data_IF_189673298163
#
_entry.id   IF_189673298163
#
_cell.length_a   1.000
_cell.length_b   1.000
_cell.length_c   1.000
_cell.angle_alpha   90.00
_cell.angle_beta   90.00
_cell.angle_gamma   90.00
#
_symmetry.space_group_name_H-M   'P 1'
#
loop_
_entity.id
_entity.type
_entity.pdbx_description
1 polymer ?
#
# COMPACT_ATOMS: atom_id res chain seq x y z
N UNK A 1 41.51 6.26 -2.89
CA UNK A 1 41.38 5.66 -1.82
C UNK A 1 40.82 6.63 -0.77
N UNK A 2 39.43 7.15 -1.11
CA UNK A 2 39.18 8.18 -0.23
C UNK A 2 37.33 8.36 -0.84
N UNK A 3 36.51 6.94 -1.17
CA UNK A 3 35.28 7.02 -1.23
C UNK A 3 34.73 6.88 -0.56
N UNK A 4 35.54 6.32 0.64
CA UNK A 4 34.82 5.69 1.81
C UNK A 4 34.25 6.46 2.96
N UNK A 5 34.95 7.61 3.24
CA UNK A 5 35.33 8.40 4.03
C UNK A 5 33.62 9.58 4.57
N UNK A 6 33.29 10.29 3.47
CA UNK A 6 32.01 10.63 3.07
C UNK A 6 31.09 10.11 4.16
N UNK A 7 30.50 8.42 3.72
CA UNK A 7 29.55 7.68 4.55
C UNK A 7 29.68 8.08 6.23
N UNK A 8 30.81 7.47 6.58
CA UNK A 8 31.23 7.77 8.11
C UNK A 8 30.79 9.15 8.60
N UNK A 9 31.10 9.98 7.61
CA UNK A 9 31.25 11.46 8.22
C UNK A 9 29.65 12.21 8.39
N UNK A 10 28.80 11.49 7.44
CA UNK A 10 27.68 12.08 7.74
C UNK A 10 26.76 11.35 8.90
N UNK A 11 27.31 10.48 9.60
CA UNK A 11 26.69 9.67 10.33
C UNK A 11 27.91 10.50 11.95
N UNK A 12 28.55 10.80 11.86
CA UNK A 12 29.12 11.07 13.08
C UNK A 12 28.87 12.65 13.69
N UNK A 13 29.03 13.26 12.86
CA UNK A 13 28.76 15.13 13.25
C UNK A 13 27.69 15.53 13.30
N UNK A 14 26.55 14.76 13.46
CA UNK A 14 25.25 15.77 13.58
C UNK A 14 25.11 15.61 14.70
N UNK A 15 25.46 16.49 16.24
CA UNK A 15 25.10 16.22 17.65
C UNK A 15 23.43 16.83 17.24
N UNK A 16 22.40 16.73 17.14
CA UNK A 16 21.04 16.85 17.11
C UNK A 16 20.74 15.66 18.35
N UNK A 17 20.11 16.38 19.42
CA UNK A 17 19.68 15.49 20.63
C UNK A 17 18.77 14.41 20.12
N UNK A 18 19.25 13.07 20.16
CA UNK A 18 19.14 11.90 19.59
C UNK A 18 17.61 11.83 20.39
N UNK A 19 16.47 11.33 20.74
CA UNK A 19 15.65 10.95 21.31
C UNK A 19 15.57 9.37 20.66
N UNK A 20 16.50 8.69 21.35
CA UNK A 20 16.76 7.40 20.80
C UNK A 20 16.10 6.45 20.96
N UNK A 21 15.23 6.30 19.41
CA UNK A 21 14.33 5.56 19.18
C UNK A 21 14.99 4.65 18.80
N UNK A 22 15.54 3.64 19.89
CA UNK A 22 16.38 2.08 19.43
C UNK A 22 16.02 1.77 18.50
N UNK A 23 17.02 1.11 17.30
CA UNK A 23 16.49 0.40 16.23
C UNK A 23 17.15 -0.98 17.07
N UNK A 24 15.78 -1.76 17.19
CA UNK A 24 16.35 -3.03 17.72
C UNK A 24 16.92 -4.00 17.14
N UNK A 25 16.27 -4.19 15.80
CA UNK A 25 16.82 -5.26 15.05
C UNK A 25 16.84 -4.82 13.23
N UNK A 26 18.21 -5.52 12.58
CA UNK A 26 18.01 -5.15 10.88
C UNK A 26 18.03 -6.41 10.45
N UNK A 27 17.61 -6.57 9.73
CA UNK A 27 17.22 -8.19 9.16
C UNK A 27 17.17 -8.03 7.43
N UNK A 28 18.28 -8.41 7.16
CA UNK A 28 18.54 -8.62 5.65
C UNK A 28 18.40 -10.10 4.89
N UNK A 29 17.20 -9.79 4.03
CA UNK A 29 17.07 -10.94 3.33
C UNK A 29 17.13 -10.78 1.38
N UNK A 30 18.15 -11.40 0.95
CA UNK A 30 18.23 -11.50 -0.58
C UNK A 30 17.23 -12.50 -1.08
N UNK A 31 16.51 -11.44 -2.14
CA UNK A 31 15.18 -12.31 -3.43
C UNK A 31 15.30 -13.70 -3.41
N UNK A 32 16.74 -14.32 -3.70
CA UNK A 32 16.89 -15.36 -4.58
C UNK A 32 16.39 -16.58 -3.12
N UNK A 33 16.40 -16.71 -2.52
CA UNK A 33 16.28 -17.25 -1.20
C UNK A 33 14.82 -17.74 -1.49
N UNK A 34 13.56 -17.20 -1.87
CA UNK A 34 12.66 -17.44 -2.15
C UNK A 34 12.07 -16.89 -3.51
N UNK A 35 12.09 -17.59 -4.43
CA UNK A 35 11.67 -16.89 -5.89
C UNK A 35 9.86 -17.10 -5.51
N UNK A 36 9.34 -18.32 -5.32
CA UNK A 36 8.19 -18.48 -5.19
C UNK A 36 7.23 -17.76 -4.97
N UNK A 37 7.63 -16.56 -3.60
CA UNK A 37 6.47 -15.55 -3.47
C UNK A 37 6.58 -14.44 -4.45
N UNK A 38 7.50 -14.89 -5.17
CA UNK A 38 7.86 -13.73 -5.97
C UNK A 38 6.83 -14.13 -7.60
N UNK A 39 6.52 -15.15 -7.94
CA UNK A 39 6.44 -15.86 -9.07
C UNK A 39 4.86 -16.49 -8.90
N UNK A 40 4.34 -16.54 -7.98
CA UNK A 40 3.17 -16.88 -7.38
C UNK A 40 2.29 -15.35 -7.65
N UNK A 41 1.06 -15.82 -8.46
CA UNK A 41 0.08 -14.27 -8.22
C UNK A 41 -0.64 -14.42 -7.01
N UNK A 42 -0.71 -12.95 -6.13
CA UNK A 42 -1.04 -13.02 -4.82
C UNK A 42 -2.38 -13.08 -4.83
N UNK A 43 -2.90 -13.39 -3.71
CA UNK A 43 -4.36 -13.53 -3.42
C UNK A 43 -5.09 -12.22 -2.49
N UNK A 44 -4.24 -11.00 -1.97
CA UNK A 44 -4.71 -10.16 -1.05
C UNK A 44 -4.98 -9.05 -2.26
N UNK A 45 -5.81 -8.40 -2.36
CA UNK A 45 -6.59 -7.43 -3.42
C UNK A 45 -5.59 -6.01 -3.62
N UNK A 46 -4.70 -5.62 -3.04
CA UNK A 46 -3.75 -4.99 -3.42
C UNK A 46 -2.36 -5.39 -4.33
N UNK A 47 -2.44 -6.65 -3.60
CA UNK A 47 -1.26 -7.37 -4.38
C UNK A 47 -1.75 -8.11 -5.65
N UNK A 48 -3.00 -8.11 -6.19
CA UNK A 48 -3.59 -8.48 -7.48
C UNK A 48 -4.13 -7.82 -8.12
N UNK A 49 -3.82 -6.26 -8.13
CA UNK A 49 -4.01 -4.98 -8.29
C UNK A 49 -3.00 -4.61 -8.92
N UNK A 50 -1.53 -4.93 -8.39
CA UNK A 50 -0.48 -4.74 -8.60
C UNK A 50 0.43 -5.73 -9.84
N UNK A 51 -0.48 -6.88 -9.86
CA UNK A 51 0.14 -8.26 -10.63
C UNK A 51 -0.68 -7.94 -11.84
N UNK A 52 -1.79 -7.12 -12.03
CA UNK A 52 -2.69 -7.08 -12.89
C UNK A 52 -2.59 -5.80 -13.82
N UNK A 53 -2.51 -4.35 -13.17
CA UNK A 53 -2.40 -3.40 -13.18
C UNK A 53 -1.02 -2.34 -12.96
N UNK A 54 -0.25 -3.17 -12.16
CA UNK A 54 1.23 -2.23 -12.05
C UNK A 54 0.61 -0.79 -11.12
N UNK A 55 1.28 -1.23 -9.76
CA UNK A 55 1.58 -0.21 -9.19
C UNK A 55 2.73 0.59 -9.31
N UNK A 56 2.53 1.93 -9.29
CA UNK A 56 4.23 2.16 -9.63
C UNK A 56 3.90 3.61 -8.40
N UNK A 57 4.90 3.68 -7.87
CA UNK A 57 5.08 4.93 -6.49
C UNK A 57 4.03 4.99 -6.21
N UNK A 58 3.29 4.13 -6.02
CA UNK A 58 1.49 4.24 -5.31
C UNK A 58 0.55 4.91 -6.30
N UNK A 59 0.95 4.41 -7.90
CA UNK A 59 -0.12 5.14 -9.24
C UNK A 59 -0.44 4.19 -9.50
N UNK A 60 -1.70 3.81 -10.41
CA UNK A 60 -2.23 3.14 -10.86
C UNK A 60 -2.54 3.31 -11.86
N UNK A 61 -2.67 3.64 -13.22
CA UNK A 61 -2.95 3.68 -14.65
C UNK A 61 -4.20 3.18 -15.23
N UNK A 62 -5.43 3.26 -15.40
CA UNK A 62 -6.07 2.19 -15.58
C UNK A 62 -6.95 3.28 -16.80
N UNK A 63 -7.18 2.44 -17.67
CA UNK A 63 -8.05 2.38 -19.00
C UNK A 63 -8.90 3.58 -18.95
N UNK A 64 -9.32 4.47 -19.55
CA UNK A 64 -10.18 5.65 -19.37
C UNK A 64 -11.82 4.85 -19.24
N UNK A 65 -11.98 3.38 -19.83
CA UNK A 65 -13.23 3.05 -19.79
C UNK A 65 -13.64 2.53 -18.15
N UNK A 66 -12.00 2.20 -17.46
CA UNK A 66 -12.60 1.61 -16.22
C UNK A 66 -12.45 2.94 -15.29
N UNK A 67 -11.90 3.97 -15.64
CA UNK A 67 -12.15 4.74 -14.41
C UNK A 67 -13.14 6.32 -14.52
N UNK A 68 -13.82 5.74 -15.27
CA UNK A 68 -15.29 6.83 -15.60
C UNK A 68 -14.55 8.42 -16.34
N UNK A 69 -13.40 8.04 -17.06
CA UNK A 69 -13.08 9.18 -17.74
C UNK A 69 -11.74 9.75 -17.27
N UNK A 70 -11.08 9.48 -16.00
CA UNK A 70 -9.80 9.64 -15.91
C UNK A 70 -8.55 9.17 -15.79
N UNK A 71 -7.73 9.72 -16.43
CA UNK A 71 -6.90 8.73 -16.80
C UNK A 71 -5.80 8.23 -16.10
N UNK A 72 -5.70 8.33 -14.91
CA UNK A 72 -4.60 7.96 -13.50
C UNK A 72 -5.46 8.31 -12.40
N UNK A 73 -5.11 7.15 -11.62
CA UNK A 73 -5.81 6.59 -10.23
C UNK A 73 -4.39 6.66 -9.10
N UNK A 74 -4.61 7.79 -8.21
CA UNK A 74 -3.34 7.96 -7.72
C UNK A 74 -3.84 7.38 -6.51
N UNK A 75 -3.13 6.19 -5.70
CA UNK A 75 -3.02 5.42 -4.81
C UNK A 75 -2.50 5.77 -3.18
N UNK A 76 -1.21 6.57 -3.68
CA UNK A 76 -0.26 7.06 -2.75
C UNK A 76 -0.56 7.54 -1.37
N UNK A 77 -1.65 8.68 -1.29
CA UNK A 77 -1.50 9.26 -0.60
C UNK A 77 -2.96 9.78 0.00
N UNK A 78 -4.00 9.51 -0.97
CA UNK A 78 -5.35 9.68 -1.07
C UNK A 78 -5.91 7.77 -0.42
N UNK A 79 -5.70 6.79 -0.80
CA UNK A 79 -6.09 5.32 -0.69
C UNK A 79 -5.69 5.11 0.92
N UNK A 80 -4.77 5.29 1.14
CA UNK A 80 -3.73 4.39 2.20
C UNK A 80 -4.66 5.41 3.29
N UNK A 81 -5.27 6.76 3.54
CA UNK A 81 -6.18 7.19 4.08
C UNK A 81 -7.36 6.95 4.15
N UNK A 82 -8.04 6.46 2.57
CA UNK A 82 -9.15 6.01 2.68
C UNK A 82 -9.21 4.60 3.92
N UNK A 83 -10.40 5.07 4.77
CA UNK A 83 -10.63 3.84 5.66
C UNK A 83 -10.82 2.84 5.00
N UNK A 84 -11.84 2.81 3.36
CA UNK A 84 -12.37 1.56 3.31
C UNK A 84 -11.40 0.61 2.24
N UNK A 85 -10.14 1.34 1.78
CA UNK A 85 -8.68 0.84 1.33
C UNK A 85 -7.97 0.02 2.18
N UNK A 86 -8.08 0.71 3.01
CA UNK A 86 -7.45 0.17 4.68
C UNK A 86 -7.75 -1.04 4.46
N UNK A 87 -9.09 -1.25 4.94
CA UNK A 87 -10.17 -2.33 5.07
C UNK A 87 -10.24 -3.61 4.29
N UNK A 88 -9.51 -3.05 2.63
CA UNK A 88 -10.25 -4.27 2.07
C UNK A 88 -8.44 -4.66 1.40
N UNK A 89 -7.46 -4.07 1.74
CA UNK A 89 -6.01 -4.07 0.85
C UNK A 89 -5.77 -5.25 0.87
N UNK A 90 -5.24 -5.95 1.94
CA UNK A 90 -5.04 -7.30 3.14
C UNK A 90 -5.56 -8.54 2.98
N UNK A 91 -6.84 -8.19 2.75
CA UNK A 91 -7.61 -9.40 2.85
C UNK A 91 -7.99 -10.09 1.52
N UNK A 92 -7.83 -11.38 1.80
CA UNK A 92 -8.04 -12.37 0.43
C UNK A 92 -9.07 -11.77 -1.06
N UNK A 93 -9.10 -11.82 -2.15
CA UNK A 93 -9.39 -11.30 -3.19
C UNK A 93 -11.08 -11.84 -2.83
N UNK A 94 -11.52 -13.16 -2.87
CA UNK A 94 -12.54 -13.50 -3.03
C UNK A 94 -13.48 -13.07 -1.48
N UNK A 95 -13.14 -12.47 -0.55
CA UNK A 95 -14.00 -11.92 0.70
C UNK A 95 -14.22 -10.36 0.10
N UNK A 96 -13.73 -9.77 -0.66
CA UNK A 96 -13.62 -8.35 -0.83
C UNK A 96 -15.00 -7.65 -1.42
N UNK A 97 -15.78 -8.51 -2.24
CA UNK A 97 -16.74 -8.12 -3.04
C UNK A 97 -17.88 -8.33 -1.86
N UNK A 98 -18.29 -9.47 -0.73
CA UNK A 98 -19.28 -9.44 0.45
C UNK A 98 -18.61 -8.36 1.27
N UNK A 99 -17.10 -7.97 1.83
CA UNK A 99 -17.28 -7.00 2.78
C UNK A 99 -17.85 -5.72 2.39
N UNK A 100 -17.43 -5.22 1.13
CA UNK A 100 -18.16 -3.72 0.22
C UNK A 100 -19.60 -4.13 0.37
N UNK A 101 -20.34 -5.21 -0.10
CA UNK A 101 -21.65 -4.77 -0.32
C UNK A 101 -22.56 -4.66 0.83
N UNK A 102 -21.47 -5.42 2.15
CA UNK A 102 -21.92 -5.32 3.61
C UNK A 102 -21.95 -3.62 4.35
N UNK A 103 -20.63 -3.23 3.77
CA UNK A 103 -20.66 -1.91 3.92
C UNK A 103 -21.71 -0.85 3.36
N UNK A 104 -21.65 -0.84 1.68
CA UNK A 104 -22.82 -0.39 0.94
C UNK A 104 -24.33 -0.39 1.92
N UNK A 105 -24.81 -1.53 2.36
CA UNK A 105 -25.79 -1.60 2.91
C UNK A 105 -25.85 -0.76 4.53
N UNK A 106 -24.57 -0.94 4.95
CA UNK A 106 -24.41 0.27 6.45
C UNK A 106 -24.48 1.45 6.01
N UNK A 107 -24.24 2.15 5.01
CA UNK A 107 -24.38 3.12 4.49
C UNK A 107 -25.79 3.89 3.91
N UNK A 108 -26.27 2.44 3.28
CA UNK A 108 -27.55 2.98 2.80
C UNK A 108 -28.72 2.54 4.17
N UNK A 109 -28.57 1.81 4.87
CA UNK A 109 -29.32 1.60 6.08
C UNK A 109 -29.44 3.30 6.80
N UNK A 110 -28.12 3.93 7.07
CA UNK A 110 -27.61 4.85 7.53
C UNK A 110 -28.39 6.37 6.81
N UNK A 111 -28.07 6.00 5.72
CA UNK A 111 -29.40 7.50 4.59
C UNK A 111 -30.90 7.03 4.87
N UNK A 112 -31.13 5.88 4.89
CA UNK A 112 -32.80 6.06 4.62
C UNK A 112 -33.67 6.20 6.53
N UNK A 113 -32.63 6.34 7.47
CA UNK A 113 -33.00 6.42 8.93
C UNK A 113 -33.06 7.87 8.83
N UNK A 114 -32.39 8.81 7.70
CA UNK A 114 -32.30 10.46 7.99
C UNK A 114 -33.38 10.89 7.12
N UNK A 115 -33.74 10.04 6.23
CA UNK A 115 -34.32 10.79 5.28
C UNK A 115 -36.32 10.48 5.96
N UNK A 116 -36.31 9.68 6.86
CA UNK A 116 -37.93 9.40 7.46
C UNK A 116 -38.29 10.43 8.95
#
# INVERSE_FOLDING_TARGET
>A
MEHGLFFKDFFVNNSFTFHHTEVGTLILIDRDVDYTSALLSPLTYEGLLDDHFGISSGTVDFEPTLSGGAKSIKMDSQFNKMKVFRDIRDRHFATVFSHLSYKAKEIQAVYNRKTN
#
